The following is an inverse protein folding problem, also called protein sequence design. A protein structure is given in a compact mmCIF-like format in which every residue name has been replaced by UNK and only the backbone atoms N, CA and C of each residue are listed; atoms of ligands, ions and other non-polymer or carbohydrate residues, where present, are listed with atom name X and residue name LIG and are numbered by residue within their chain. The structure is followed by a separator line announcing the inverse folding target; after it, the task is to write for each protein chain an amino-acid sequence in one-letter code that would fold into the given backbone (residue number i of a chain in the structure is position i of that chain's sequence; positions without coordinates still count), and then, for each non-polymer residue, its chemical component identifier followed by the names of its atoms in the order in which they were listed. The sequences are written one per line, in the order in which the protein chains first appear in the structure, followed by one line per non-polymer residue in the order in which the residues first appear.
data_IF_662572823231
#
_entry.id   IF_662572823231
#
_cell.length_a   1.000
_cell.length_b   1.000
_cell.length_c   1.000
_cell.angle_alpha   90.00
_cell.angle_beta   90.00
_cell.angle_gamma   90.00
#
_symmetry.space_group_name_H-M   'P 1'
#
loop_
_entity.id
_entity.type
_entity.pdbx_description
1 polymer ?
#
# COMPACT_ATOMS: atom_id res chain seq x y z
N UNK A 1 -17.88 14.18 0.73
CA UNK A 1 -18.29 13.19 0.54
C UNK A 1 -17.99 12.08 1.48
N UNK A 2 -18.56 10.88 1.84
CA UNK A 2 -18.57 9.62 2.67
C UNK A 2 -17.35 9.26 2.27
N UNK A 3 -16.20 8.77 3.27
CA UNK A 3 -14.78 8.21 2.82
C UNK A 3 -14.14 7.74 4.02
N UNK A 4 -13.52 6.55 3.62
CA UNK A 4 -12.33 5.73 5.09
C UNK A 4 -11.18 6.92 4.66
N UNK A 5 -10.85 6.85 6.29
CA UNK A 5 -9.39 7.52 6.39
C UNK A 5 -8.44 6.36 6.93
N UNK A 6 -7.25 5.87 6.21
CA UNK A 6 -6.82 5.00 7.05
C UNK A 6 -5.27 5.30 7.18
N UNK A 7 -4.38 5.48 8.09
CA UNK A 7 -3.09 5.15 8.38
C UNK A 7 -2.01 4.28 8.49
N UNK A 8 -0.95 4.27 7.94
CA UNK A 8 0.04 3.59 8.17
C UNK A 8 1.25 4.03 8.65
N UNK A 9 1.86 3.97 10.08
CA UNK A 9 3.05 4.16 10.42
C UNK A 9 3.57 3.04 10.12
N UNK A 10 4.79 3.05 9.89
CA UNK A 10 6.48 2.26 9.89
C UNK A 10 7.46 3.28 10.72
N UNK A 11 7.54 2.85 11.65
CA UNK A 11 8.73 3.19 12.72
C UNK A 11 9.79 2.10 12.74
N UNK A 12 11.26 2.28 12.90
CA UNK A 12 12.35 1.11 13.08
C UNK A 12 13.71 1.90 12.73
N UNK A 13 14.48 0.76 12.94
CA UNK A 13 15.87 1.87 12.84
C UNK A 13 16.79 0.96 13.73
N UNK A 14 18.05 1.20 13.21
CA UNK A 14 19.27 1.51 14.10
C UNK A 14 20.13 2.40 14.50
N UNK A 15 21.51 2.17 15.51
CA UNK A 15 21.60 3.55 15.80
C UNK A 15 22.60 4.24 14.62
N UNK A 16 22.53 3.76 13.62
CA UNK A 16 23.12 4.72 12.50
C UNK A 16 22.06 5.52 11.67
N UNK A 17 20.51 4.66 11.72
CA UNK A 17 19.87 4.75 10.25
C UNK A 17 18.13 4.55 10.88
N UNK A 18 17.50 5.74 10.82
CA UNK A 18 16.08 6.04 12.14
C UNK A 18 15.24 5.61 10.48
N UNK A 19 13.56 5.15 10.75
CA UNK A 19 12.73 5.76 9.65
C UNK A 19 11.47 6.03 10.53
N UNK A 20 10.86 6.72 10.49
CA UNK A 20 9.63 7.18 10.99
C UNK A 20 8.75 7.48 9.61
N UNK A 21 7.77 6.93 9.00
CA UNK A 21 6.77 7.03 8.28
C UNK A 21 5.63 7.57 8.35
N UNK A 22 4.56 7.88 7.73
CA UNK A 22 3.39 8.29 7.66
C UNK A 22 2.72 8.19 6.41
N UNK A 23 2.20 7.21 6.09
CA UNK A 23 1.19 7.37 4.94
C UNK A 23 -0.18 7.33 5.55
N UNK A 24 -1.03 8.43 4.90
CA UNK A 24 -2.17 8.65 5.21
C UNK A 24 -2.90 8.94 3.75
N UNK A 25 -4.18 7.71 3.65
CA UNK A 25 -5.28 8.09 2.31
C UNK A 25 -7.19 7.88 2.92
N UNK A 26 -7.34 8.60 1.94
CA UNK A 26 -8.72 9.03 2.28
C UNK A 26 -9.11 8.18 0.89
N UNK A 27 -10.42 7.78 1.35
CA UNK A 27 -10.60 6.40 0.05
C UNK A 27 -11.74 6.52 0.14
N UNK A 28 -12.81 6.62 -1.23
CA UNK A 28 -13.97 5.96 -2.05
C UNK A 28 -14.47 5.43 -1.00
N UNK A 29 -15.77 5.24 -0.49
CA UNK A 29 -16.57 3.88 -0.59
C UNK A 29 -17.03 3.43 -1.36
N UNK A 30 -17.16 4.16 -2.67
CA UNK A 30 -18.00 3.12 -3.00
C UNK A 30 -16.88 2.31 -4.46
N UNK A 31 -16.21 3.04 -4.94
CA UNK A 31 -14.70 3.03 -6.07
C UNK A 31 -13.71 2.25 -5.02
N UNK A 32 -13.38 2.47 -3.92
CA UNK A 32 -11.82 2.49 -3.45
C UNK A 32 -10.69 3.48 -4.14
N UNK A 33 -11.29 4.46 -4.69
CA UNK A 33 -10.65 5.82 -5.38
C UNK A 33 -10.14 6.45 -3.95
N UNK A 34 -8.92 6.59 -4.24
CA UNK A 34 -7.94 8.07 -3.24
C UNK A 34 -8.12 8.89 -3.96
N UNK A 35 -8.68 9.86 -2.61
CA UNK A 35 -9.08 11.15 -3.05
C UNK A 35 -8.15 12.19 -2.54
N UNK A 36 -7.20 11.90 -0.91
CA UNK A 36 -6.48 12.30 -0.79
C UNK A 36 -4.79 11.20 -0.43
N UNK A 37 -3.82 11.72 -0.43
CA UNK A 37 -2.61 11.00 -0.18
C UNK A 37 -2.04 11.57 0.45
N UNK A 38 -1.22 11.03 1.79
CA UNK A 38 -0.35 12.15 2.32
C UNK A 38 1.02 10.83 3.08
N UNK A 39 2.22 11.76 2.64
CA UNK A 39 3.29 10.62 3.15
C UNK A 39 4.41 11.91 3.79
N UNK A 40 4.36 11.50 4.95
CA UNK A 40 5.22 12.03 5.91
C UNK A 40 6.57 10.93 6.25
N UNK A 41 7.69 11.41 5.58
CA UNK A 41 8.73 10.37 5.51
C UNK A 41 9.45 10.87 6.22
N UNK A 42 10.69 10.32 7.29
CA UNK A 42 11.36 11.12 8.34
C UNK A 42 12.59 9.83 8.27
N UNK A 43 13.41 9.91 7.60
CA UNK A 43 14.16 8.91 7.04
C UNK A 43 15.88 9.20 6.93
N UNK A 44 17.08 8.37 8.22
CA UNK A 44 18.02 9.35 8.07
C UNK A 44 18.44 10.50 8.71
N UNK A 45 17.48 11.25 9.25
CA UNK A 45 17.22 12.63 9.34
C UNK A 45 17.23 13.47 7.99
N UNK A 46 16.09 13.11 7.40
CA UNK A 46 15.93 13.88 5.88
C UNK A 46 14.17 13.57 6.39
N UNK A 47 13.49 14.89 6.54
CA UNK A 47 12.33 15.01 6.44
C UNK A 47 11.81 15.57 4.98
N UNK A 48 10.75 14.55 4.58
CA UNK A 48 10.01 14.76 3.26
C UNK A 48 9.01 14.64 3.29
N UNK A 49 7.69 16.06 3.15
CA UNK A 49 6.46 15.32 2.98
C UNK A 49 6.07 15.75 1.72
N UNK A 50 5.10 14.65 1.24
CA UNK A 50 4.18 14.56 0.09
C UNK A 50 2.54 14.75 0.33
N UNK A 51 2.01 15.42 -0.66
CA UNK A 51 0.66 16.02 -0.39
C UNK A 51 0.13 15.52 -2.03
N UNK A 52 -0.69 14.96 -1.73
CA UNK A 52 -1.34 14.48 -3.13
C UNK A 52 -2.94 14.76 -3.19
N UNK A 53 -3.54 15.90 -3.69
CA UNK A 53 -5.42 15.16 -4.04
C UNK A 53 -5.66 14.91 -5.61
N UNK A 54 -6.69 13.71 -5.38
CA UNK A 54 -6.72 13.71 -6.45
C UNK A 54 -8.74 13.58 -6.81
N UNK A 55 -8.94 14.15 -8.15
CA UNK A 55 -10.17 14.01 -8.87
C UNK A 55 -10.54 12.69 -9.72
N UNK A 56 -11.09 11.68 -9.28
CA UNK A 56 -11.53 10.42 -9.67
C UNK A 56 -12.29 10.77 -11.36
N UNK A 57 -13.25 11.19 -11.01
CA UNK A 57 -14.28 12.43 -12.11
C UNK A 57 -13.40 12.92 -13.13
N UNK A 58 -12.72 13.86 -12.80
CA UNK A 58 -11.49 14.76 -13.83
C UNK A 58 -10.28 13.93 -14.63
N UNK A 59 -10.14 12.69 -13.67
CA UNK A 59 -8.75 11.61 -14.00
C UNK A 59 -7.39 12.51 -14.08
N UNK A 60 -7.61 13.96 -12.71
CA UNK A 60 -6.24 14.61 -12.67
C UNK A 60 -6.08 14.14 -11.23
N UNK A 61 -4.55 14.71 -10.63
CA UNK A 61 -4.21 14.62 -9.39
C UNK A 61 -3.63 16.03 -9.11
N UNK A 62 -3.25 16.32 -8.46
CA UNK A 62 -2.50 17.72 -7.83
C UNK A 62 -1.72 17.27 -7.01
N UNK A 63 -0.05 17.53 -6.70
CA UNK A 63 0.84 17.42 -6.12
C UNK A 63 1.10 18.70 -4.88
N UNK A 64 -0.24 18.88 -4.11
CA UNK A 64 0.01 20.43 -3.21
C UNK A 64 1.04 20.84 -1.76
N UNK A 65 2.19 19.41 -1.91
CA UNK A 65 3.30 20.02 -1.12
C UNK A 65 4.44 20.74 -2.38
N UNK A 66 4.35 20.95 -3.52
CA UNK A 66 5.10 21.64 -4.65
C UNK A 66 4.79 23.32 -4.59
N UNK A 67 5.68 23.75 -4.48
CA UNK A 67 5.45 25.13 -4.51
C UNK A 67 4.50 26.20 -6.31
N UNK A 68 4.91 25.14 -7.06
CA UNK A 68 4.37 25.33 -7.97
C UNK A 68 2.98 23.90 -8.75
N UNK A 69 2.29 23.83 -6.97
CA UNK A 69 1.19 22.60 -7.38
C UNK A 69 0.44 22.96 -8.86
N UNK A 70 0.29 21.98 -9.87
CA UNK A 70 -0.52 21.92 -11.36
C UNK A 70 -1.33 20.69 -11.40
N UNK A 71 -2.46 20.64 -11.46
CA UNK A 71 -2.88 18.97 -12.09
C UNK A 71 -1.98 19.07 -13.43
N UNK A 72 -1.97 17.44 -13.19
CA UNK A 72 -1.27 16.40 -13.64
C UNK A 72 -2.50 14.91 -14.27
N UNK A 73 -1.79 14.39 -15.65
CA UNK A 73 -2.82 13.70 -15.55
C UNK A 73 -2.79 12.14 -14.59
N UNK A 74 -3.92 11.73 -14.15
CA UNK A 74 -4.19 10.61 -13.34
C UNK A 74 -5.16 9.19 -14.31
N UNK A 75 -5.84 8.34 -13.51
CA UNK A 75 -6.60 7.50 -14.03
C UNK A 75 -7.78 7.37 -13.62
N UNK A 76 -8.96 7.15 -14.35
CA UNK A 76 -10.53 7.18 -13.63
C UNK A 76 -10.41 6.77 -12.14
N UNK A 77 -10.32 5.90 -11.70
CA UNK A 77 -10.45 5.22 -10.64
C UNK A 77 -8.60 4.95 -9.63
N UNK A 78 -8.06 6.03 -9.39
CA UNK A 78 -6.68 6.05 -9.01
C UNK A 78 -6.54 5.56 -7.77
N UNK A 79 -5.48 4.58 -7.48
CA UNK A 79 -5.41 4.13 -5.83
C UNK A 79 -3.86 4.23 -5.49
N UNK A 80 -3.73 4.95 -4.36
CA UNK A 80 -2.47 5.01 -3.80
C UNK A 80 -2.30 3.95 -3.23
N UNK A 81 -1.07 4.10 -2.30
CA UNK A 81 -0.18 2.53 -2.21
C UNK A 81 -1.23 2.15 -0.71
N UNK A 82 -1.82 3.17 -0.04
CA UNK A 82 -2.83 2.70 1.04
C UNK A 82 -4.31 2.47 0.39
N UNK A 83 -4.98 3.04 0.06
CA UNK A 83 -6.26 2.51 -1.02
C UNK A 83 -5.46 0.83 -1.40
N UNK A 84 -4.64 0.57 -2.34
CA UNK A 84 -4.29 -0.38 -3.02
C UNK A 84 -4.14 -1.74 -2.09
N UNK A 85 -4.15 -1.74 -0.67
CA UNK A 85 -3.67 -2.58 0.42
C UNK A 85 -5.21 -3.35 0.66
N UNK A 86 -6.32 -1.98 0.55
CA UNK A 86 -7.65 -2.55 0.59
C UNK A 86 -8.25 -2.99 -0.77
N UNK A 87 -7.89 -2.11 -1.61
CA UNK A 87 -8.81 -2.95 -3.21
C UNK A 87 -8.62 -4.26 -3.21
N UNK A 88 -7.26 -4.32 -3.11
CA UNK A 88 -6.69 -6.00 -3.03
C UNK A 88 -7.02 -6.92 -2.59
N UNK A 89 -7.94 -6.41 -1.38
CA UNK A 89 -8.87 -7.93 -0.71
C UNK A 89 -10.22 -7.65 -0.94
N UNK A 90 -10.47 -7.19 -2.40
CA UNK A 90 -11.65 -7.87 -3.31
C UNK A 90 -11.10 -8.42 -4.32
N UNK A 91 -10.24 -8.91 -4.57
CA UNK A 91 -9.68 -9.88 -5.61
C UNK A 91 -9.88 -10.86 -5.25
N UNK A 92 -9.86 -12.37 -6.01
CA UNK A 92 -10.10 -13.47 -5.46
C UNK A 92 -8.66 -14.17 -5.25
N UNK A 93 -7.48 -13.52 -5.48
CA UNK A 93 -6.51 -13.95 -5.15
C UNK A 93 -6.09 -15.31 -5.38
N UNK A 94 -5.94 -16.36 -6.47
CA UNK A 94 -5.70 -17.55 -7.05
C UNK A 94 -4.63 -17.88 -7.49
N UNK A 95 -4.31 -18.98 -6.66
CA UNK A 95 -2.46 -19.40 -6.57
C UNK A 95 -1.94 -19.57 -7.95
N UNK A 96 -1.16 -19.01 -8.53
CA UNK A 96 -0.33 -19.28 -9.95
C UNK A 96 -0.78 -17.89 -11.06
N UNK A 97 -2.14 -17.43 -10.10
CA UNK A 97 -2.74 -16.47 -11.24
C UNK A 97 -1.60 -14.69 -10.95
N UNK A 98 -1.54 -14.36 -12.72
CA UNK A 98 -1.44 -12.99 -12.02
C UNK A 98 -2.21 -11.87 -12.49
N UNK A 99 -2.60 -10.67 -11.88
CA UNK A 99 -3.45 -9.59 -12.35
C UNK A 99 -3.01 -8.20 -11.90
N UNK A 100 -3.28 -8.07 -13.26
CA UNK A 100 -2.49 -6.26 -13.54
C UNK A 100 -4.04 -5.15 -13.59
N UNK A 101 -3.55 -4.27 -13.04
CA UNK A 101 -4.66 -3.01 -13.05
C UNK A 101 -3.51 -1.70 -13.61
N UNK A 102 -4.49 -0.66 -14.06
CA UNK A 102 -4.27 0.29 -14.56
C UNK A 102 -4.57 1.50 -13.89
N UNK A 103 -4.56 1.55 -12.25
CA UNK A 103 -5.06 1.95 -10.90
C UNK A 103 -4.41 2.52 -10.57
N UNK A 104 -3.27 3.05 -10.76
CA UNK A 104 -1.81 3.36 -9.73
C UNK A 104 -2.20 5.00 -10.16
N UNK A 105 -2.72 5.96 -9.37
CA UNK A 105 -2.82 7.63 -9.20
C UNK A 105 -1.68 8.07 -10.52
N UNK A 106 -0.51 7.50 -10.43
CA UNK A 106 0.61 8.00 -11.44
C UNK A 106 0.60 6.60 -12.76
N UNK A 107 -0.10 7.35 -13.82
CA UNK A 107 -0.01 6.49 -15.22
C UNK A 107 1.01 6.16 -15.42
N UNK A 108 1.94 6.73 -14.90
CA UNK A 108 3.95 6.73 -15.27
C UNK A 108 4.19 5.34 -14.80
N UNK A 109 3.63 4.62 -13.55
CA UNK A 109 3.83 3.66 -12.62
C UNK A 109 3.01 2.55 -13.00
N UNK A 110 1.92 2.49 -14.09
CA UNK A 110 1.20 1.75 -14.15
C UNK A 110 1.89 0.49 -15.11
N UNK A 111 1.40 -0.83 -15.37
CA UNK A 111 0.44 -1.22 -14.65
C UNK A 111 1.23 -1.83 -13.43
N UNK A 112 0.52 -2.08 -12.74
CA UNK A 112 0.67 -2.61 -11.13
C UNK A 112 0.47 -4.16 -11.57
N UNK A 113 1.05 -5.06 -11.21
CA UNK A 113 0.96 -6.14 -11.18
C UNK A 113 0.93 -7.11 -9.56
N UNK A 114 0.34 -8.07 -9.41
CA UNK A 114 0.14 -8.83 -8.66
C UNK A 114 0.11 -10.33 -9.03
N UNK A 115 1.30 -11.00 -8.15
CA UNK A 115 1.40 -12.47 -8.05
C UNK A 115 1.18 -12.83 -7.51
N UNK A 116 0.00 -14.10 -7.43
CA UNK A 116 -0.25 -14.90 -6.53
C UNK A 116 0.39 -16.08 -6.51
N UNK A 117 1.45 -15.68 -4.73
CA UNK A 117 2.87 -16.70 -4.94
C UNK A 117 2.51 -18.66 -4.51
N UNK A 118 1.87 -18.34 -3.70
CA UNK A 118 1.74 -19.73 -2.62
C UNK A 118 0.58 -19.55 -1.47
N UNK A 119 -0.22 -20.38 -1.10
CA UNK A 119 -0.83 -20.31 0.48
C UNK A 119 0.06 -21.07 1.40
N UNK A 120 0.25 -20.34 2.50
CA UNK A 120 0.93 -21.36 3.58
C UNK A 120 0.81 -20.64 5.31
N UNK A 121 1.00 -21.49 6.05
CA UNK A 121 0.71 -21.50 7.35
C UNK A 121 1.74 -20.41 7.78
N UNK A 122 1.27 -19.41 8.30
CA UNK A 122 2.20 -18.17 9.17
C UNK A 122 2.12 -17.87 10.58
N UNK A 123 2.91 -18.14 11.59
CA UNK A 123 2.95 -17.69 12.71
C UNK A 123 3.83 -16.09 12.80
N UNK A 124 3.04 -15.32 13.41
CA UNK A 124 3.05 -14.12 13.72
C UNK A 124 2.37 -14.14 15.02
N UNK A 125 3.06 -12.19 15.94
CA UNK A 125 2.80 -12.09 17.33
C UNK A 125 0.82 -12.65 17.34
N UNK A 126 -0.05 -11.99 16.70
CA UNK A 126 -0.94 -12.45 16.56
C UNK A 126 -1.15 -13.67 16.71
N UNK A 127 -0.83 -14.44 16.00
CA UNK A 127 -1.01 -15.42 16.70
C UNK A 127 -0.52 -16.76 15.17
N UNK A 128 -1.34 -17.64 14.62
CA UNK A 128 -0.47 -18.50 13.48
C UNK A 128 -2.18 -18.40 13.00
N UNK A 129 -1.76 -18.35 10.95
CA UNK A 129 -2.97 -17.94 10.12
C UNK A 129 -2.59 -19.07 8.71
N UNK A 130 -3.72 -19.59 8.51
CA UNK A 130 -3.93 -19.53 6.93
C UNK A 130 -3.74 -17.96 6.12
N UNK A 131 -2.70 -18.27 5.23
CA UNK A 131 -2.22 -17.47 4.40
C UNK A 131 -2.21 -17.21 2.99
N UNK A 132 -2.31 -16.56 2.32
CA UNK A 132 -2.01 -16.13 0.85
C UNK A 132 -0.85 -15.34 0.45
N UNK A 133 0.24 -15.79 -0.05
CA UNK A 133 1.37 -14.77 -0.65
C UNK A 133 0.98 -13.78 -1.48
N UNK A 134 1.26 -13.02 -1.47
CA UNK A 134 1.14 -11.98 -3.08
C UNK A 134 2.44 -11.15 -3.11
N UNK A 135 2.91 -11.05 -4.39
CA UNK A 135 3.68 -9.92 -4.62
C UNK A 135 3.86 -9.41 -5.55
N UNK A 136 3.37 -7.58 -4.77
CA UNK A 136 3.23 -6.60 -5.66
C UNK A 136 3.92 -6.08 -6.68
N UNK A 137 4.20 -6.02 -7.87
CA UNK A 137 5.04 -5.25 -8.58
C UNK A 137 4.77 -3.60 -9.24
N UNK A 138 4.99 -2.74 -8.59
CA UNK A 138 4.95 -1.57 -9.29
C UNK A 138 6.22 -0.60 -9.47
N UNK A 139 6.36 0.17 -10.80
CA UNK A 139 7.46 0.55 -11.85
C UNK A 139 7.34 1.89 -11.06
N UNK A 140 7.74 1.89 -9.46
CA UNK A 140 8.57 2.93 -8.63
C UNK A 140 9.46 2.77 -7.81
N UNK A 141 9.65 3.59 -7.23
CA UNK A 141 11.31 3.28 -6.43
C UNK A 141 10.30 3.08 -4.73
N UNK A 142 10.73 2.31 -3.82
CA UNK A 142 10.45 2.53 -2.73
C UNK A 142 10.56 0.68 -2.06
N UNK A 143 9.70 0.54 -1.34
CA UNK A 143 9.10 -1.15 -0.49
C UNK A 143 8.22 -1.83 -2.01
N UNK A 144 7.46 -1.17 -2.32
CA UNK A 144 7.16 -2.04 -3.83
C UNK A 144 7.43 -1.86 -4.94
N UNK A 145 8.87 -1.40 -5.15
CA UNK A 145 9.39 -1.34 -6.43
C UNK A 145 9.58 -2.80 -6.70
N UNK A 146 9.71 -3.08 -8.21
CA UNK A 146 10.19 -4.49 -8.76
C UNK A 146 11.46 -4.92 -8.53
N UNK A 147 12.43 -4.19 -7.59
CA UNK A 147 13.77 -4.43 -7.06
C UNK A 147 13.81 -4.85 -5.51
N UNK A 148 12.38 -4.37 -4.88
CA UNK A 148 11.96 -4.36 -3.56
C UNK A 148 11.52 -5.64 -3.08
N UNK A 149 11.07 -6.99 -4.78
CA UNK A 149 10.77 -8.09 -4.01
C UNK A 149 9.77 -8.67 -2.90
N UNK A 150 9.25 -7.53 -3.12
CA UNK A 150 8.23 -7.41 -1.74
C UNK A 150 6.83 -8.59 -1.57
N UNK A 151 6.72 -9.25 -0.70
CA UNK A 151 6.11 -10.02 -0.22
C UNK A 151 5.09 -9.85 0.82
N UNK A 152 3.58 -9.52 0.59
CA UNK A 152 2.67 -9.41 1.39
C UNK A 152 1.78 -10.79 1.90
N UNK A 153 1.24 -11.24 3.17
CA UNK A 153 0.61 -12.31 3.29
C UNK A 153 -0.32 -11.79 3.77
N UNK A 154 -1.78 -12.48 3.27
CA UNK A 154 -3.49 -11.63 3.58
C UNK A 154 -3.32 -12.99 3.90
N UNK A 155 -4.22 -12.86 5.20
CA UNK A 155 -5.25 -14.23 5.53
C UNK A 155 -6.05 -15.06 5.12
N UNK A 156 -6.16 -16.32 4.40
CA UNK A 156 -7.21 -17.08 3.89
C UNK A 156 -8.38 -16.92 4.21
N UNK A 157 -9.17 -15.54 4.26
CA UNK A 157 -10.58 -15.35 4.92
C UNK A 157 -10.69 -14.44 4.12
N UNK A 158 -12.30 -14.28 4.22
CA UNK A 158 -12.80 -12.92 3.20
C UNK A 158 -12.59 -11.75 3.75
N UNK A 159 -11.53 -11.65 4.76
CA UNK A 159 -11.24 -10.70 5.41
C UNK A 159 -9.70 -10.20 4.46
N UNK A 160 -9.14 -11.28 4.62
CA UNK A 160 -8.15 -10.93 3.50
C UNK A 160 -6.98 -9.70 4.48
N UNK A 161 -6.78 -10.19 5.31
CA UNK A 161 -6.30 -9.11 6.48
C UNK A 161 -4.24 -9.13 6.23
N UNK A 162 -3.71 -8.29 6.50
CA UNK A 162 -2.54 -8.19 6.11
C UNK A 162 -1.62 -9.25 7.77
N UNK A 163 -1.14 -9.81 7.53
CA UNK A 163 -0.36 -10.42 8.45
C UNK A 163 1.12 -9.95 8.67
N UNK A 164 1.70 -10.35 7.87
CA UNK A 164 2.96 -9.67 7.35
C UNK A 164 3.78 -9.31 6.22
N UNK A 165 4.68 -8.02 6.08
CA UNK A 165 5.16 -7.52 5.06
C UNK A 165 6.70 -7.74 5.23
N UNK A 166 7.17 -8.25 4.06
CA UNK A 166 8.79 -8.20 3.54
C UNK A 166 9.32 -7.59 2.83
N UNK A 167 10.19 -7.10 2.65
CA UNK A 167 11.21 -6.05 1.18
C UNK A 167 12.26 -5.69 1.88
N UNK A 168 13.07 -6.10 0.28
CA UNK A 168 14.10 -5.45 0.28
C UNK A 168 14.57 -4.14 0.10
N UNK A 169 15.36 -3.50 0.60
CA UNK A 169 15.38 -1.77 0.43
C UNK A 169 16.86 -2.18 0.21
N UNK A 170 17.11 -0.90 -0.53
CA UNK A 170 18.71 -0.61 -0.59
C UNK A 170 19.93 -0.45 0.22
N UNK A 171 19.50 -0.26 1.65
CA UNK A 171 19.94 -0.47 2.71
C UNK A 171 19.54 -1.70 3.82
N UNK A 172 19.22 -2.25 3.46
CA UNK A 172 18.74 -2.86 4.20
C UNK A 172 17.02 -4.31 4.09
N UNK A 173 16.43 -4.64 5.01
CA UNK A 173 15.17 -5.40 4.65
C UNK A 173 13.75 -4.75 6.02
N UNK A 174 12.80 -4.73 5.11
CA UNK A 174 11.97 -4.34 5.95
C UNK A 174 10.60 -5.65 6.11
N UNK A 175 10.88 -5.68 7.50
CA UNK A 175 10.09 -6.97 8.22
C UNK A 175 8.85 -6.67 9.16
N UNK A 176 7.76 -6.83 8.47
CA UNK A 176 6.63 -6.15 9.64
C UNK A 176 5.59 -7.57 9.70
N UNK A 177 5.39 -7.71 11.09
CA UNK A 177 4.32 -8.69 11.40
C UNK A 177 3.23 -8.38 12.41
N UNK A 178 2.11 -8.43 11.99
CA UNK A 178 1.07 -8.39 12.90
C UNK A 178 0.74 -8.74 14.43
N UNK A 179 0.74 -7.68 14.86
CA UNK A 179 1.13 -7.93 16.51
C UNK A 179 -0.57 -8.11 17.07
N UNK A 180 -1.48 -7.15 16.87
CA UNK A 180 -2.69 -7.30 16.82
C UNK A 180 -3.55 -6.74 16.33
N UNK A 181 -4.68 -7.39 16.39
CA UNK A 181 -6.06 -6.70 15.34
C UNK A 181 -7.69 -6.82 16.24
N UNK A 182 -8.15 -5.44 15.67
CA UNK A 182 -9.93 -5.78 16.26
C UNK A 182 -10.73 -5.40 15.38
N UNK A 183 -11.01 -7.03 15.14
CA UNK A 183 -11.67 -7.01 13.99
C UNK A 183 -13.30 -6.20 14.07
N UNK A 184 -14.16 -5.76 13.12
CA UNK A 184 -15.37 -4.83 13.18
C UNK A 184 -16.30 -6.06 14.29
N UNK A 185 -17.00 -5.82 14.67
CA UNK A 185 -17.90 -6.54 16.00
C UNK A 185 -19.48 -7.69 14.43
N UNK A 186 -19.25 -6.57 13.79
CA UNK A 186 -20.37 -7.69 12.57
C UNK A 186 -19.29 -7.56 11.20
N UNK A 187 -19.13 -8.75 10.78
CA UNK A 187 -19.02 -9.07 9.54
C UNK A 187 -19.51 -9.15 8.40
#
# INVERSE_FOLDING_TARGET
RPSWHTAFWVQGGNFLYRVNDVYESWISMDTFSSLRFVQELEEGGKERVRKFEMYPERSVFIQTSNKNAKEQPSVSQPLDDGSFLYFIRTIPLVVGETYEFNRYFRPDRNPVRIRVLRRERVKVPAGTFNAIVIQPVIKTKGIFSENGHAEIWLSDDDRKIMLQLKSRLSFGSLNLYLKSYFPSPNP
#
